data_IF_062295590086
#
_entry.id   IF_062295590086
#
_cell.length_a   1.000
_cell.length_b   1.000
_cell.length_c   1.000
_cell.angle_alpha   90.00
_cell.angle_beta   90.00
_cell.angle_gamma   90.00
#
_symmetry.space_group_name_H-M   'P 1'
#
loop_
_entity.id
_entity.type
_entity.pdbx_description
1 polymer ?
#
# COMPACT_ATOMS: atom_id res chain seq x y z
N UNK A 1 -1.79 -20.50 -18.38
CA UNK A 1 -1.68 -19.68 -19.97
C UNK A 1 -0.68 -18.92 -19.47
N UNK A 2 -0.03 -18.23 -20.85
CA UNK A 2 0.86 -17.11 -20.32
C UNK A 2 0.46 -15.43 -20.06
N UNK A 3 0.68 -15.61 -18.78
CA UNK A 3 0.04 -14.53 -17.83
C UNK A 3 1.04 -13.36 -18.01
N UNK A 4 1.01 -13.22 -19.03
CA UNK A 4 1.47 -11.40 -19.42
C UNK A 4 0.74 -10.81 -19.53
N UNK A 5 0.95 -9.17 -18.80
CA UNK A 5 -0.06 -8.25 -18.63
C UNK A 5 1.01 -7.30 -19.72
N UNK A 6 -0.19 -6.21 -20.46
CA UNK A 6 0.83 -4.77 -20.63
C UNK A 6 1.13 -3.98 -19.59
N UNK A 7 2.16 -3.27 -19.96
CA UNK A 7 2.64 -2.60 -19.43
C UNK A 7 1.75 -1.07 -19.02
N UNK A 8 1.50 -0.78 -20.42
CA UNK A 8 0.46 0.29 -20.87
C UNK A 8 -1.19 -0.34 -20.62
N UNK A 9 -1.73 -0.28 -19.50
CA UNK A 9 -3.38 -0.37 -19.79
C UNK A 9 -3.91 0.91 -18.88
N UNK A 10 -5.35 0.89 -19.19
CA UNK A 10 -6.23 1.83 -18.63
C UNK A 10 -6.13 1.84 -17.15
N UNK A 11 -6.41 2.37 -15.92
CA UNK A 11 -7.04 2.22 -14.95
C UNK A 11 -8.40 2.40 -15.22
N UNK A 12 -9.20 1.82 -14.03
CA UNK A 12 -10.39 1.24 -13.57
C UNK A 12 -11.43 2.57 -13.96
N UNK A 13 -12.33 2.31 -14.43
CA UNK A 13 -13.66 3.80 -14.59
C UNK A 13 -13.91 3.67 -13.14
N UNK A 14 -15.03 4.59 -13.48
CA UNK A 14 -15.50 5.34 -11.49
C UNK A 14 -16.50 4.16 -11.16
N UNK A 15 -16.89 3.81 -12.26
CA UNK A 15 -18.02 2.61 -11.62
C UNK A 15 -17.15 0.74 -11.19
N UNK A 16 -16.37 0.92 -11.91
CA UNK A 16 -15.64 -0.26 -10.97
C UNK A 16 -14.46 -0.32 -10.02
N UNK A 17 -14.91 1.34 -9.14
CA UNK A 17 -13.82 1.58 -8.23
C UNK A 17 -15.09 1.64 -6.82
N UNK A 18 -14.60 1.03 -5.61
CA UNK A 18 -15.08 0.84 -4.84
C UNK A 18 -14.68 1.36 -3.35
N UNK A 19 -15.36 2.03 -2.34
CA UNK A 19 -15.09 2.90 -1.66
C UNK A 19 -13.85 2.54 -0.39
N UNK A 20 -12.62 3.09 -0.67
CA UNK A 20 -11.70 2.61 0.63
C UNK A 20 -11.95 2.29 2.10
N UNK A 21 -12.17 0.98 2.31
CA UNK A 21 -13.02 0.50 3.77
C UNK A 21 -12.25 -0.66 4.56
N UNK A 22 -11.14 -1.37 3.74
CA UNK A 22 -10.24 -2.55 4.30
C UNK A 22 -9.05 -1.69 4.92
N UNK A 23 -8.56 -2.20 6.35
CA UNK A 23 -6.65 -1.20 6.14
C UNK A 23 -6.02 -1.81 5.77
N UNK A 24 -4.97 -1.20 5.27
CA UNK A 24 -3.30 -2.00 5.26
C UNK A 24 -2.50 -1.80 6.56
N UNK A 25 -2.36 -2.84 7.11
CA UNK A 25 -1.86 -2.45 8.12
C UNK A 25 -0.37 -2.66 8.30
N UNK A 26 0.15 -1.51 8.25
CA UNK A 26 1.55 -1.27 8.33
C UNK A 26 2.68 -2.03 9.41
N UNK A 27 2.02 -1.72 11.17
CA UNK A 27 2.75 -2.24 11.84
C UNK A 27 3.63 -1.16 12.37
N UNK A 28 3.47 0.10 12.16
CA UNK A 28 4.02 1.38 12.89
C UNK A 28 3.22 1.55 13.19
N UNK A 29 2.76 2.05 14.46
CA UNK A 29 1.98 2.44 15.69
C UNK A 29 1.64 3.69 15.15
N UNK A 30 2.63 4.73 14.98
CA UNK A 30 2.56 5.48 14.40
C UNK A 30 2.02 6.28 13.33
N UNK A 31 1.76 5.32 12.11
CA UNK A 31 1.60 5.39 10.94
C UNK A 31 -0.14 4.82 11.28
N UNK A 32 -0.24 3.36 12.12
CA UNK A 32 -1.80 2.84 12.14
C UNK A 32 -2.40 3.90 12.54
N UNK A 33 -2.19 4.41 13.86
CA UNK A 33 -2.73 5.12 15.44
C UNK A 33 -3.14 6.42 14.32
N UNK A 34 -2.54 7.27 14.03
CA UNK A 34 -2.43 8.59 13.18
C UNK A 34 -2.90 9.08 11.80
N UNK A 35 -2.28 8.09 11.03
CA UNK A 35 -2.55 8.40 9.77
C UNK A 35 -2.91 6.56 8.91
N UNK A 36 -3.80 6.21 8.92
CA UNK A 36 -4.29 5.21 8.86
C UNK A 36 -4.11 4.45 7.20
N UNK A 37 -3.91 3.74 6.56
CA UNK A 37 -3.55 3.53 4.97
C UNK A 37 -5.06 2.81 5.12
N UNK A 38 -5.81 2.69 3.87
CA UNK A 38 -6.73 1.81 3.82
C UNK A 38 -6.27 0.86 2.26
N UNK A 39 -6.68 -0.49 2.22
CA UNK A 39 -6.17 -0.70 0.80
C UNK A 39 -7.08 -0.42 -0.44
N UNK A 40 -6.16 0.04 -1.24
CA UNK A 40 -6.35 1.19 -2.52
C UNK A 40 -6.51 2.39 -2.13
N UNK A 41 -6.09 2.50 -1.02
CA UNK A 41 -5.54 4.18 -1.09
C UNK A 41 -4.12 4.40 -1.86
N UNK A 42 -3.83 5.87 -1.80
CA UNK A 42 -2.38 6.35 -2.56
C UNK A 42 -1.90 7.03 -1.11
N UNK A 43 -0.40 5.91 -0.21
CA UNK A 43 -0.22 7.23 0.58
C UNK A 43 1.34 7.63 -0.03
N UNK A 44 1.64 9.07 -0.07
CA UNK A 44 2.80 9.41 -0.50
C UNK A 44 3.87 9.23 1.09
N UNK A 45 5.37 9.07 0.95
CA UNK A 45 6.05 8.87 2.01
C UNK A 45 7.13 10.02 1.56
N UNK A 46 7.56 10.87 2.13
CA UNK A 46 8.23 12.34 1.78
C UNK A 46 9.30 12.31 2.91
N UNK A 47 10.51 12.57 2.59
CA UNK A 47 11.51 13.45 3.98
C UNK A 47 12.71 13.50 3.20
N UNK A 48 13.87 13.97 3.69
CA UNK A 48 15.11 14.13 3.46
C UNK A 48 16.02 12.58 3.24
N UNK A 49 17.11 12.90 2.85
CA UNK A 49 17.69 11.38 2.80
C UNK A 49 18.04 10.97 3.79
N UNK A 50 18.14 9.38 4.11
CA UNK A 50 18.24 8.67 5.63
C UNK A 50 17.56 8.79 6.53
N UNK A 51 16.31 9.14 6.34
CA UNK A 51 15.08 9.63 7.29
C UNK A 51 14.05 8.71 7.27
N UNK A 52 14.29 7.09 6.67
CA UNK A 52 13.91 6.20 6.71
C UNK A 52 13.01 5.76 5.74
N UNK A 53 12.92 6.24 4.39
CA UNK A 53 11.45 6.00 3.63
C UNK A 53 11.34 4.73 3.13
N UNK A 54 12.31 4.06 3.06
CA UNK A 54 12.45 2.68 2.74
C UNK A 54 12.48 1.36 3.69
N UNK A 55 12.99 2.07 4.42
CA UNK A 55 12.48 0.98 5.87
C UNK A 55 11.38 0.95 6.26
N UNK A 56 10.29 2.51 6.21
CA UNK A 56 8.89 2.50 6.02
C UNK A 56 8.13 1.25 5.25
N UNK A 57 8.46 1.20 4.03
CA UNK A 57 8.24 0.59 2.93
C UNK A 57 8.15 -0.61 3.10
N UNK A 58 9.50 -0.97 3.68
CA UNK A 58 9.87 -2.86 3.97
C UNK A 58 9.38 -3.44 5.10
N UNK A 59 9.16 -2.47 6.07
CA UNK A 59 8.39 -3.35 7.57
C UNK A 59 6.98 -3.25 6.78
N UNK A 60 6.59 -2.59 6.06
CA UNK A 60 4.96 -2.91 5.80
C UNK A 60 5.00 -3.69 5.16
N UNK A 61 5.38 -4.22 3.94
CA UNK A 61 5.78 -5.12 3.45
C UNK A 61 5.84 -6.52 4.11
N UNK A 62 7.14 -6.56 5.08
CA UNK A 62 7.63 -7.70 6.01
C UNK A 62 6.11 -8.18 6.40
N UNK A 63 5.19 -7.17 7.18
CA UNK A 63 4.08 -7.15 8.44
C UNK A 63 3.08 -8.12 7.51
N UNK A 64 2.88 -7.64 6.24
CA UNK A 64 1.96 -8.58 5.38
C UNK A 64 1.92 -9.68 5.26
N UNK A 65 3.39 -10.49 5.98
CA UNK A 65 3.62 -12.19 5.78
C UNK A 65 2.68 -12.68 6.43
N UNK A 66 1.75 -12.62 7.59
CA UNK A 66 0.46 -13.34 8.36
C UNK A 66 -0.63 -13.34 7.29
N UNK A 67 -0.62 -12.64 6.02
CA UNK A 67 -2.21 -12.51 5.36
C UNK A 67 -1.50 -13.22 4.27
N UNK A 68 -0.54 -14.24 3.91
CA UNK A 68 0.33 -15.19 3.86
C UNK A 68 -0.17 -16.68 3.76
N UNK A 69 0.15 -16.72 5.05
CA UNK A 69 -0.17 -18.08 5.83
C UNK A 69 -1.57 -18.30 6.05
#
# INVERSE_FOLDING_TARGET
>A
AKEERRIESPAPGIIERKSVSVPLQTGIKAIDAMIPVGRGQRQLIIGDRQTGKTAIAIDTIINQKANWE
#
